data_IF_886168054628
#
_entry.id   IF_886168054628
#
_cell.length_a   1.000
_cell.length_b   1.000
_cell.length_c   1.000
_cell.angle_alpha   90.00
_cell.angle_beta   90.00
_cell.angle_gamma   90.00
#
_symmetry.space_group_name_H-M   'P 1'
#
loop_
_entity.id
_entity.type
_entity.pdbx_description
1 polymer ?
#
# COMPACT_ATOMS: atom_id res chain seq x y z
N UNK A 1 -24.61 5.06 -10.25
CA UNK A 1 -23.27 5.00 -11.03
C UNK A 1 -21.86 4.01 -10.41
N UNK A 2 -21.57 3.30 -11.59
CA UNK A 2 -20.21 3.14 -11.17
C UNK A 2 -19.31 4.61 -10.59
N UNK A 3 -18.63 3.72 -9.39
CA UNK A 3 -17.13 4.42 -8.60
C UNK A 3 -16.25 4.72 -9.97
N UNK A 4 -15.44 6.02 -10.27
CA UNK A 4 -15.01 5.95 -11.01
C UNK A 4 -13.77 5.63 -10.56
N UNK A 5 -12.63 4.32 -11.53
CA UNK A 5 -11.62 3.85 -11.65
C UNK A 5 -10.48 4.64 -11.91
N UNK A 6 -9.17 4.47 -11.76
CA UNK A 6 -8.10 4.74 -12.61
C UNK A 6 -7.31 3.61 -13.59
N UNK A 7 -7.66 2.54 -13.54
CA UNK A 7 -7.41 1.04 -13.98
C UNK A 7 -8.42 0.18 -13.83
N UNK A 8 -8.22 0.09 -15.24
CA UNK A 8 -9.75 -0.87 -15.49
C UNK A 8 -9.97 -2.33 -15.03
N UNK A 9 -10.41 -3.35 -14.71
CA UNK A 9 -10.28 -5.18 -14.34
C UNK A 9 -9.40 -5.44 -15.51
N UNK A 10 -10.10 -5.21 -16.71
CA UNK A 10 -9.53 -5.86 -17.90
C UNK A 10 -7.97 -5.04 -18.43
N UNK A 11 -7.85 -4.22 -17.94
CA UNK A 11 -6.40 -3.47 -17.82
C UNK A 11 -5.38 -4.07 -16.98
N UNK A 12 -6.01 -4.65 -15.99
CA UNK A 12 -5.09 -4.91 -15.01
C UNK A 12 -4.99 -6.44 -15.59
N UNK A 13 -6.04 -7.09 -16.08
CA UNK A 13 -5.45 -8.79 -16.65
C UNK A 13 -4.60 -8.54 -17.84
N UNK A 14 -4.53 -7.11 -18.66
CA UNK A 14 -3.66 -7.58 -19.84
C UNK A 14 -2.81 -7.14 -19.37
N UNK A 15 -2.21 -6.51 -17.98
CA UNK A 15 -0.55 -6.53 -17.68
C UNK A 15 0.22 -7.79 -17.28
N UNK A 16 -0.95 -8.60 -16.67
CA UNK A 16 -0.22 -9.82 -15.73
C UNK A 16 0.43 -10.31 -16.53
N UNK A 17 0.35 -10.68 -17.86
CA UNK A 17 1.55 -11.67 -18.70
C UNK A 17 3.18 -11.34 -18.43
N UNK A 18 2.57 -10.06 -19.17
CA UNK A 18 3.98 -8.99 -18.43
C UNK A 18 4.70 -8.55 -17.33
N UNK A 19 3.88 -8.81 -16.33
CA UNK A 19 4.22 -8.41 -15.36
C UNK A 19 5.02 -9.92 -14.74
N UNK A 20 4.22 -11.15 -14.92
CA UNK A 20 4.92 -12.96 -14.97
C UNK A 20 6.05 -12.74 -14.77
N UNK A 21 6.13 -12.57 -16.24
CA UNK A 21 7.77 -12.19 -17.13
C UNK A 21 8.76 -11.39 -16.51
N UNK A 22 8.10 -10.17 -15.47
CA UNK A 22 9.39 -9.58 -14.97
C UNK A 22 9.66 -10.04 -13.88
N UNK A 23 8.10 -10.22 -12.87
CA UNK A 23 8.21 -10.87 -11.10
C UNK A 23 9.63 -11.56 -10.69
N UNK A 24 9.76 -12.74 -12.62
CA UNK A 24 10.50 -13.97 -11.99
C UNK A 24 12.18 -13.43 -12.08
N UNK A 25 12.39 -12.43 -12.67
CA UNK A 25 13.72 -11.91 -12.93
C UNK A 25 14.01 -10.87 -11.06
N UNK A 26 12.88 -11.01 -10.40
CA UNK A 26 13.00 -9.73 -8.97
C UNK A 26 14.31 -10.63 -8.21
N UNK A 27 14.92 -8.76 -7.59
CA UNK A 27 15.90 -9.48 -7.16
C UNK A 27 16.35 -9.85 -6.00
N UNK A 28 14.71 -9.88 -5.17
CA UNK A 28 14.25 -10.74 -4.04
C UNK A 28 13.48 -11.74 -4.03
N UNK A 29 14.14 -13.07 -3.91
CA UNK A 29 13.23 -14.56 -4.13
C UNK A 29 12.29 -14.31 -2.54
N UNK A 30 13.02 -14.21 -1.47
CA UNK A 30 12.09 -13.72 -0.24
C UNK A 30 11.36 -12.95 0.07
N UNK A 31 10.49 -11.80 0.61
CA UNK A 31 10.06 -10.65 0.60
C UNK A 31 8.82 -10.99 1.50
N UNK A 32 9.19 -11.77 2.57
CA UNK A 32 8.45 -11.83 3.74
C UNK A 32 8.24 -10.86 5.06
N UNK A 33 7.18 -10.19 5.01
CA UNK A 33 7.25 -9.39 5.40
C UNK A 33 6.64 -7.66 4.96
N UNK A 34 7.04 -7.47 3.35
CA UNK A 34 6.76 -6.62 2.55
C UNK A 34 5.50 -7.42 1.52
N UNK A 35 5.89 -6.50 0.59
CA UNK A 35 4.74 -7.18 -0.67
C UNK A 35 5.01 -8.30 -1.25
N UNK A 36 4.17 -9.15 -1.27
CA UNK A 36 3.92 -10.50 -1.91
C UNK A 36 3.13 -10.48 -3.20
N UNK A 37 2.83 -11.52 -4.14
CA UNK A 37 2.48 -11.40 -5.40
C UNK A 37 1.17 -10.26 -5.74
N UNK A 38 0.34 -10.38 -5.03
CA UNK A 38 -0.94 -9.45 -5.23
C UNK A 38 -0.54 -7.89 -5.07
N UNK A 39 0.13 -7.75 -4.03
CA UNK A 39 0.72 -6.01 -3.99
C UNK A 39 1.45 -5.61 -4.98
N UNK A 40 2.43 -6.59 -5.00
CA UNK A 40 3.92 -6.42 -5.99
C UNK A 40 2.82 -6.13 -7.56
N UNK A 41 2.01 -7.16 -8.09
CA UNK A 41 1.50 -6.83 -8.80
C UNK A 41 0.38 -5.49 -8.98
N UNK A 42 -0.18 -4.80 -8.32
CA UNK A 42 -1.19 -3.90 -7.80
C UNK A 42 -0.47 -3.02 -8.01
N UNK A 43 1.10 -2.73 -7.46
CA UNK A 43 1.61 -1.55 -7.32
C UNK A 43 2.88 -1.56 -8.93
N UNK A 44 2.68 -2.39 -9.62
CA UNK A 44 3.60 -2.65 -11.08
C UNK A 44 2.51 -1.91 -11.75
N UNK A 45 1.12 -2.42 -12.00
CA UNK A 45 -0.03 -2.54 -12.35
C UNK A 45 -0.65 -1.23 -12.74
N UNK A 46 -0.79 -0.50 -11.45
CA UNK A 46 -1.03 1.24 -11.56
C UNK A 46 0.14 2.28 -11.68
N UNK A 47 1.01 1.75 -11.64
CA UNK A 47 2.23 2.37 -12.20
C UNK A 47 2.51 2.63 -13.45
N UNK A 48 2.34 0.88 -14.33
CA UNK A 48 2.27 0.64 -15.73
C UNK A 48 1.71 1.58 -16.51
N UNK A 49 0.01 1.23 -16.05
CA UNK A 49 -0.73 2.37 -16.57
C UNK A 49 -0.61 3.74 -16.71
N UNK A 50 -0.56 3.98 -15.53
CA UNK A 50 -0.14 5.74 -15.09
C UNK A 50 0.93 6.10 -15.89
N UNK A 51 1.86 5.65 -15.80
CA UNK A 51 3.45 5.93 -16.64
C UNK A 51 3.69 7.44 -16.30
N UNK A 52 3.67 7.53 -14.93
CA UNK A 52 4.30 9.28 -14.60
C UNK A 52 5.59 9.09 -14.85
N UNK A 53 6.17 10.52 -14.78
CA UNK A 53 6.90 10.78 -15.25
C UNK A 53 7.96 10.55 -13.74
N UNK A 54 7.50 11.29 -12.78
CA UNK A 54 8.14 10.63 -11.25
C UNK A 54 7.60 9.74 -10.26
N UNK A 55 8.20 8.91 -9.57
CA UNK A 55 7.27 8.33 -8.83
C UNK A 55 8.20 8.38 -7.56
N UNK A 56 7.87 8.80 -6.08
CA UNK A 56 7.80 9.19 -4.95
C UNK A 56 7.73 7.98 -4.25
N UNK A 57 7.75 7.25 -3.75
CA UNK A 57 8.53 6.21 -2.53
C UNK A 57 8.83 6.31 -0.94
N UNK A 58 7.78 5.97 -0.76
CA UNK A 58 7.92 6.37 1.01
C UNK A 58 7.72 4.45 2.11
N UNK A 59 9.02 4.51 2.65
CA UNK A 59 9.01 2.87 2.62
C UNK A 59 9.43 1.83 1.31
N UNK A 60 10.99 2.01 1.73
CA UNK A 60 11.90 1.31 0.29
C UNK A 60 11.93 -0.30 1.20
N UNK A 61 12.23 -0.09 2.37
CA UNK A 61 12.62 -1.60 3.46
C UNK A 61 13.54 -2.29 2.57
N UNK A 62 13.21 -3.48 1.99
CA UNK A 62 13.92 -4.55 0.89
C UNK A 62 14.32 -4.12 -0.47
N UNK A 63 13.76 -2.84 -0.77
CA UNK A 63 13.99 -2.85 -2.05
C UNK A 63 13.00 -2.99 -3.26
N UNK A 64 12.19 -4.03 -3.20
CA UNK A 64 11.36 -4.69 -4.13
C UNK A 64 10.55 -3.70 -5.13
N UNK A 65 9.58 -2.96 -3.90
CA UNK A 65 8.74 -1.70 -5.08
C UNK A 65 9.75 -0.93 -5.55
N UNK A 66 10.56 -0.42 -5.42
CA UNK A 66 11.73 0.33 -5.53
C UNK A 66 12.12 -0.50 -7.67
N UNK A 67 12.61 -1.79 -7.44
CA UNK A 67 12.74 -2.64 -8.74
C UNK A 67 11.33 -2.46 -9.74
N UNK A 68 10.24 -2.91 -8.68
CA UNK A 68 8.91 -2.74 -9.56
C UNK A 68 8.53 -1.41 -10.26
N UNK A 69 8.95 -0.47 -9.55
CA UNK A 69 8.57 0.94 -10.02
C UNK A 69 9.58 1.45 -11.80
N UNK A 70 11.01 0.56 -11.38
CA UNK A 70 12.23 0.48 -12.25
C UNK A 70 11.63 -0.60 -13.32
N UNK A 71 10.47 -1.39 -13.51
CA UNK A 71 10.07 -2.38 -14.34
C UNK A 71 8.98 -1.73 -14.96
N UNK A 72 7.98 -1.18 -14.23
CA UNK A 72 6.78 -0.30 -14.62
C UNK A 72 7.18 0.56 -15.62
N UNK A 73 7.72 1.93 -14.97
CA UNK A 73 8.20 2.90 -15.32
C UNK A 73 9.96 3.21 -15.56
N UNK A 74 10.63 2.51 -16.78
CA UNK A 74 11.93 2.92 -16.90
C UNK A 74 12.68 4.49 -17.34
N UNK A 75 11.43 5.21 -17.74
CA UNK A 75 11.75 6.55 -17.79
C UNK A 75 11.03 7.42 -16.65
N UNK A 76 10.55 6.97 -15.63
CA UNK A 76 10.31 8.24 -14.34
C UNK A 76 11.50 8.15 -13.62
N UNK A 77 11.34 9.08 -13.03
CA UNK A 77 12.45 9.41 -11.85
C UNK A 77 12.00 8.72 -10.63
N UNK A 78 12.89 8.35 -9.95
CA UNK A 78 12.51 8.14 -8.56
C UNK A 78 13.07 8.33 -7.41
N UNK A 79 12.26 8.71 -6.55
CA UNK A 79 12.48 9.45 -5.11
C UNK A 79 12.20 8.43 -4.24
N UNK A 80 13.24 7.86 -3.21
CA UNK A 80 12.89 6.53 -2.69
C UNK A 80 13.15 7.09 -1.21
N UNK A 81 12.44 7.34 0.26
CA UNK A 81 12.35 7.46 1.41
C UNK A 81 12.52 6.47 2.07
N UNK A 82 13.52 6.40 2.54
CA UNK A 82 13.16 5.68 3.86
C UNK A 82 14.60 5.72 5.12
N UNK A 83 14.11 6.03 6.51
CA UNK A 83 15.31 6.00 7.42
C UNK A 83 15.63 5.31 7.87
N UNK A 84 15.53 3.97 7.16
CA UNK A 84 16.52 2.83 7.60
C UNK A 84 17.01 2.15 6.44
N UNK A 85 18.14 2.98 5.85
CA UNK A 85 18.97 2.02 4.30
C UNK A 85 19.08 0.70 4.70
N UNK A 86 19.79 0.52 5.65
CA UNK A 86 20.52 -0.63 6.40
C UNK A 86 19.89 -2.43 6.12
N UNK A 87 18.79 -2.32 5.91
CA UNK A 87 18.10 -3.51 5.06
C UNK A 87 18.10 -3.52 4.31
N UNK A 88 18.27 -2.64 3.04
CA UNK A 88 18.37 -2.95 1.55
C UNK A 88 18.98 -3.77 1.03
N UNK A 89 17.87 -4.32 0.22
CA UNK A 89 19.04 -5.86 -0.89
C UNK A 89 18.97 -5.45 -2.16
N UNK A 90 17.86 -4.65 -2.60
CA UNK A 90 17.88 -4.25 -3.78
C UNK A 90 18.16 -2.71 -3.18
N UNK A 91 18.91 -1.78 -4.14
CA UNK A 91 19.44 -0.38 -4.30
C UNK A 91 19.83 -0.14 -6.06
N UNK A 92 18.38 0.91 -6.54
CA UNK A 92 18.17 1.16 -7.62
C UNK A 92 19.64 2.16 -7.73
N UNK A 93 20.44 2.37 -9.10
CA UNK A 93 21.30 3.32 -9.63
C UNK A 93 21.00 4.57 -9.89
N UNK A 94 19.70 4.19 -10.33
CA UNK A 94 18.72 5.60 -10.96
C UNK A 94 17.87 6.63 -9.92
N UNK A 95 17.58 6.04 -8.94
CA UNK A 95 16.80 6.55 -7.77
C UNK A 95 18.00 6.95 -6.77
N UNK A 96 17.22 8.06 -6.19
CA UNK A 96 17.50 8.85 -5.68
C UNK A 96 17.07 8.47 -4.28
N UNK A 97 17.82 8.20 -3.03
CA UNK A 97 17.74 8.11 -1.90
C UNK A 97 17.56 9.14 -0.96
N UNK A 98 16.40 9.33 -0.19
CA UNK A 98 15.96 10.09 1.18
C UNK A 98 15.93 9.31 2.40
N UNK A 99 16.91 9.83 3.64
CA UNK A 99 16.03 9.33 4.96
C UNK A 99 15.60 10.03 5.28
N UNK A 100 15.31 11.12 5.32
CA UNK A 100 14.31 12.27 5.95
C UNK A 100 12.37 11.60 5.61
N UNK A 101 11.99 12.57 6.21
CA UNK A 101 10.11 12.27 6.25
C UNK A 101 9.83 12.79 4.93
N UNK A 102 8.80 12.34 4.44
CA UNK A 102 8.20 13.11 3.24
C UNK A 102 7.94 14.30 3.42
N UNK A 103 6.86 14.64 4.36
CA UNK A 103 6.92 15.54 4.67
C UNK A 103 7.41 17.07 5.17
N UNK A 104 9.15 16.43 4.89
CA UNK A 104 10.22 17.52 5.27
C UNK A 104 10.70 17.89 3.89
N UNK A 105 10.88 16.82 3.04
CA UNK A 105 11.15 17.27 2.08
C UNK A 105 10.62 18.54 0.81
N UNK A 106 11.76 19.40 0.16
CA UNK A 106 11.06 20.70 -0.52
C UNK A 106 10.92 19.68 -2.15
N UNK A 107 9.50 19.68 -2.61
CA UNK A 107 8.97 19.38 -3.86
C UNK A 107 8.64 20.48 -4.69
N UNK A 108 9.37 21.88 -4.10
CA UNK A 108 8.83 23.02 -5.21
C UNK A 108 8.93 22.83 -6.99
N UNK A 109 10.17 21.96 -7.24
CA UNK A 109 10.54 21.60 -8.57
C UNK A 109 10.23 20.48 -8.84
N UNK A 110 9.02 19.73 -8.58
CA UNK A 110 8.80 18.71 -8.92
C UNK A 110 7.83 18.80 -9.75
N UNK A 111 7.19 17.55 -10.73
CA UNK A 111 6.18 17.54 -11.54
C UNK A 111 5.22 17.19 -10.65
N UNK A 112 5.01 17.61 -9.10
CA UNK A 112 4.07 17.15 -8.44
C UNK A 112 2.71 16.75 -8.87
N UNK A 113 1.85 17.50 -9.75
CA UNK A 113 0.39 17.07 -10.56
C UNK A 113 0.75 15.96 -11.16
N UNK A 114 1.50 15.55 -12.20
CA UNK A 114 1.73 14.40 -12.44
C UNK A 114 2.62 12.91 -12.61
N UNK A 115 3.02 13.40 -10.91
CA UNK A 115 4.00 12.16 -9.94
C UNK A 115 2.86 10.88 -9.69
N UNK A 116 3.49 10.37 -9.13
CA UNK A 116 2.70 9.40 -8.23
C UNK A 116 3.51 8.81 -7.24
N UNK A 117 2.61 9.15 -5.93
CA UNK A 117 3.32 8.56 -4.71
C UNK A 117 2.65 7.57 -4.38
N UNK A 118 4.03 6.41 -3.95
CA UNK A 118 3.52 5.24 -3.37
C UNK A 118 4.13 5.15 -1.60
N UNK A 119 3.22 4.82 -0.75
CA UNK A 119 3.44 5.10 0.72
C UNK A 119 3.32 3.05 1.35
N UNK A 120 3.96 3.01 1.21
CA UNK A 120 4.17 1.59 2.35
C UNK A 120 5.07 1.51 3.81
N UNK A 121 5.22 3.02 4.22
CA UNK A 121 5.91 3.84 5.58
C UNK A 121 5.23 3.48 6.67
N UNK A 122 3.75 2.78 6.96
CA UNK A 122 3.11 2.25 7.84
C UNK A 122 3.03 3.87 8.84
N UNK A 123 2.87 5.15 8.22
CA UNK A 123 2.13 6.10 8.37
C UNK A 123 0.58 6.07 8.07
N UNK A 124 -0.29 7.28 8.98
CA UNK A 124 -1.14 7.84 8.79
C UNK A 124 -1.63 8.25 7.71
N UNK A 125 -2.76 7.32 7.10
CA UNK A 125 -2.70 7.41 5.18
C UNK A 125 -3.33 9.15 5.27
N UNK A 126 -4.40 8.94 5.84
CA UNK A 126 -5.10 10.27 5.54
C UNK A 126 -3.92 11.42 6.13
N UNK A 127 -3.11 11.19 6.77
CA UNK A 127 -2.09 12.54 7.10
C UNK A 127 -1.44 12.81 5.44
N UNK A 128 -0.91 11.69 5.13
CA UNK A 128 -0.29 11.53 3.63
C UNK A 128 -1.08 12.14 3.10
N UNK A 129 -2.22 11.59 2.77
CA UNK A 129 -3.23 12.90 1.63
C UNK A 129 -3.07 14.26 1.79
N UNK A 130 -2.77 14.61 3.14
CA UNK A 130 -2.76 16.05 3.11
C UNK A 130 -1.69 16.39 3.04
N UNK A 131 -0.35 15.86 3.49
CA UNK A 131 1.10 16.45 3.13
C UNK A 131 1.27 16.07 1.69
N UNK A 132 0.94 15.51 0.65
CA UNK A 132 1.03 15.42 -1.01
C UNK A 132 -0.09 16.38 -1.30
N UNK A 133 -1.45 17.03 -1.03
CA UNK A 133 -1.83 17.59 -1.39
C UNK A 133 -1.35 18.75 -1.09
N UNK A 134 -0.73 19.40 -0.15
CA UNK A 134 -0.29 20.72 0.18
C UNK A 134 0.93 20.82 -1.04
N UNK A 135 1.78 20.03 -1.49
CA UNK A 135 3.01 20.19 -2.35
C UNK A 135 2.15 19.76 -3.78
N UNK A 136 0.81 19.99 -4.14
CA UNK A 136 0.50 19.62 -5.61
C UNK A 136 0.13 18.06 -5.76
N UNK A 137 0.58 17.28 -5.51
CA UNK A 137 0.85 15.82 -5.64
C UNK A 137 -0.75 15.33 -5.88
N UNK A 138 -0.91 14.85 -6.69
CA UNK A 138 -2.89 14.29 -6.82
C UNK A 138 -2.96 12.80 -6.74
N UNK A 139 -2.30 11.86 -6.79
CA UNK A 139 -2.41 10.29 -7.12
C UNK A 139 -1.42 9.82 -6.25
N UNK A 140 -1.76 8.64 -5.64
CA UNK A 140 -1.19 7.87 -4.46
C UNK A 140 -1.26 6.66 -4.64
N UNK A 141 -0.74 5.62 -4.23
CA UNK A 141 -0.69 4.16 -3.90
C UNK A 141 -0.65 4.14 -2.49
N UNK A 142 -1.66 3.82 -1.72
CA UNK A 142 -1.59 3.12 -0.15
C UNK A 142 -1.41 1.70 -0.15
N UNK A 143 -0.76 1.03 0.12
CA UNK A 143 0.29 0.08 0.46
C UNK A 143 -0.89 -0.48 2.25
N UNK A 144 -1.45 -1.60 2.80
CA UNK A 144 -1.49 -1.66 3.96
C UNK A 144 -3.19 -1.24 4.31
N UNK A 145 -3.98 -1.20 2.94
CA UNK A 145 -5.09 -0.63 3.43
C UNK A 145 -6.30 -1.12 4.28
N UNK A 146 -5.86 -1.31 5.55
CA UNK A 146 -6.68 -2.29 6.54
C UNK A 146 -7.53 -2.27 6.75
N UNK A 147 -8.53 -3.64 6.76
CA UNK A 147 -10.32 -3.26 7.52
C UNK A 147 -9.78 -3.11 8.81
N UNK A 148 -11.49 -2.71 9.01
CA UNK A 148 -11.46 -1.70 10.28
C UNK A 148 -11.77 -3.08 11.41
N UNK A 149 -10.47 -2.62 12.50
CA UNK A 149 -10.02 -3.42 13.80
C UNK A 149 -8.67 -4.12 13.45
N UNK A 150 -8.13 -3.68 12.42
CA UNK A 150 -6.78 -4.45 11.94
C UNK A 150 -5.60 -3.77 11.49
N UNK A 151 -4.20 -3.83 11.68
CA UNK A 151 -3.19 -2.74 11.35
C UNK A 151 -2.55 -1.58 12.14
N UNK A 152 -1.39 -1.62 12.32
CA UNK A 152 -0.61 -0.37 12.64
C UNK A 152 -0.72 0.72 12.19
N UNK A 153 -1.57 1.43 11.58
CA UNK A 153 -1.42 2.60 10.85
C UNK A 153 -3.09 3.19 10.45
N UNK A 154 -3.36 4.31 10.28
CA UNK A 154 -4.36 4.62 10.30
C UNK A 154 -4.67 4.95 8.86
N UNK A 155 -5.31 3.60 8.33
CA UNK A 155 -5.70 2.93 6.52
C UNK A 155 -7.06 4.18 5.96
N UNK A 156 -6.73 4.54 4.73
CA UNK A 156 -8.10 4.96 4.22
C UNK A 156 -9.30 4.48 4.28
N UNK A 157 -9.40 2.76 4.18
CA UNK A 157 -10.26 2.27 5.03
C UNK A 157 -11.50 2.81 6.01
N UNK A 158 -9.83 2.88 6.96
CA UNK A 158 -10.56 3.44 8.57
C UNK A 158 -11.57 4.81 8.20
N UNK A 159 -10.77 5.25 7.50
CA UNK A 159 -11.01 6.71 7.12
C UNK A 159 -12.88 6.49 6.87
N UNK A 160 -12.95 5.90 5.77
CA UNK A 160 -13.90 5.61 4.85
C UNK A 160 -15.01 5.27 5.63
N UNK A 161 -14.58 4.13 6.91
CA UNK A 161 -15.89 3.52 7.64
C UNK A 161 -16.21 4.41 9.00
N UNK A 162 -15.22 5.87 9.15
CA UNK A 162 -15.08 6.52 10.44
C UNK A 162 -14.77 5.97 11.61
N UNK A 163 -14.13 5.10 11.54
CA UNK A 163 -13.67 3.86 12.54
C UNK A 163 -12.66 4.42 13.43
N UNK A 164 -11.57 5.55 12.73
CA UNK A 164 -10.49 5.75 13.75
C UNK A 164 -9.26 5.04 13.30
N UNK A 165 -8.31 4.84 14.58
CA UNK A 165 -7.31 4.14 14.69
C UNK A 165 -7.11 4.44 16.42
N UNK A 166 -7.90 3.96 17.05
CA UNK A 166 -7.74 3.89 18.53
C UNK A 166 -6.57 3.20 19.31
N UNK A 167 -5.88 2.42 18.39
CA UNK A 167 -4.74 1.49 19.33
C UNK A 167 -3.62 1.76 18.17
N UNK A 168 -2.10 2.02 18.45
CA UNK A 168 -0.82 1.51 17.74
C UNK A 168 -0.55 0.28 16.78
N UNK A 169 -1.57 -1.25 17.25
CA UNK A 169 -1.55 -2.04 16.67
C UNK A 169 -2.41 -2.68 17.38
N UNK A 170 -3.54 -2.68 16.27
CA UNK A 170 -5.37 -3.30 16.58
C UNK A 170 -4.81 -4.83 16.07
N UNK A 171 -4.21 -5.61 15.47
CA UNK A 171 -4.16 -6.78 14.89
C UNK A 171 -3.86 -7.22 15.96
N UNK A 172 -4.56 -8.65 16.57
CA UNK A 172 -4.34 -9.27 17.55
C UNK A 172 -2.94 -9.93 17.69
N UNK A 173 -2.51 -10.68 16.41
CA UNK A 173 -1.48 -11.71 16.14
C UNK A 173 0.06 -10.39 16.06
N UNK A 174 0.00 -9.62 16.04
CA UNK A 174 1.18 -8.42 16.13
C UNK A 174 1.01 -7.85 17.59
N UNK A 175 -0.07 -7.94 18.22
CA UNK A 175 -0.15 -7.20 19.93
C UNK A 175 1.32 -7.61 20.56
N UNK A 176 2.04 -8.72 20.89
CA UNK A 176 3.12 -9.14 21.18
C UNK A 176 3.11 -9.53 22.44
N UNK A 177 4.31 -9.69 23.20
CA UNK A 177 4.10 -10.01 24.84
C UNK A 177 3.58 -8.95 25.73
N UNK A 178 3.07 -9.32 26.92
CA UNK A 178 2.42 -8.22 28.03
C UNK A 178 3.40 -7.29 28.17
N UNK A 179 4.70 -7.51 28.25
CA UNK A 179 5.24 -6.19 28.19
C UNK A 179 5.29 -5.32 27.01
N UNK A 180 4.82 -5.66 26.33
CA UNK A 180 5.15 -4.90 24.62
C UNK A 180 4.02 -4.43 24.81
N UNK A 181 2.59 -4.69 25.02
CA UNK A 181 0.99 -4.76 25.51
C UNK A 181 1.25 -3.52 26.35
N UNK A 182 1.27 -3.60 27.50
CA UNK A 182 2.06 -2.46 28.83
C UNK A 182 2.72 -1.43 28.08
N UNK A 183 3.90 -1.37 27.54
CA UNK A 183 4.35 -0.29 27.46
C UNK A 183 3.97 0.07 26.10
N UNK A 184 3.24 -0.11 25.22
CA UNK A 184 1.93 0.20 24.09
C UNK A 184 0.98 1.03 24.77
N UNK A 185 0.57 0.55 25.91
CA UNK A 185 -0.88 1.32 26.36
C UNK A 185 -0.56 2.40 27.23
N UNK A 186 0.74 3.06 27.86
CA UNK A 186 1.74 3.69 28.26
C UNK A 186 2.18 4.95 27.23
N UNK A 187 2.41 4.54 26.20
CA UNK A 187 2.42 5.31 24.34
C UNK A 187 1.29 6.42 24.40
N UNK A 188 0.16 5.13 24.48
CA UNK A 188 -1.17 5.66 24.18
C UNK A 188 -1.77 6.73 24.44
N UNK A 189 -1.82 6.27 26.37
CA UNK A 189 -1.93 7.38 27.04
C UNK A 189 -1.46 8.83 26.75
N UNK A 190 -0.21 8.56 26.32
CA UNK A 190 0.32 9.88 26.32
C UNK A 190 0.00 10.18 24.74
N UNK A 191 -0.24 9.75 23.71
CA UNK A 191 -0.31 9.83 22.28
C UNK A 191 -2.11 11.01 22.18
N UNK A 192 -2.97 10.41 23.66
CA UNK A 192 -4.33 10.64 23.51
C UNK A 192 -4.73 11.63 24.38
N UNK A 193 -3.32 11.93 25.15
CA UNK A 193 -3.36 13.31 25.45
C UNK A 193 -3.21 14.72 25.06
N UNK A 194 -2.35 14.02 24.10
CA UNK A 194 -2.52 15.24 23.01
C UNK A 194 -2.62 14.76 21.27
N UNK A 195 -3.56 13.98 21.63
CA UNK A 195 -4.83 13.76 20.41
C UNK A 195 -4.78 15.27 19.44
N UNK A 196 -4.96 16.16 19.35
CA UNK A 196 -5.08 17.08 18.28
C UNK A 196 -3.91 17.39 17.80
N UNK A 197 -3.20 17.24 18.02
CA UNK A 197 -1.76 17.58 18.07
C UNK A 197 -0.51 16.30 17.70
N UNK A 198 -0.93 15.18 17.54
CA UNK A 198 -0.20 13.49 16.39
C UNK A 198 -1.44 13.59 15.61
N UNK A 199 -0.54 12.41 14.61
CA UNK A 199 -1.26 11.63 13.95
C UNK A 199 -1.47 9.84 13.92
N UNK A 200 -0.45 9.95 14.74
CA UNK A 200 0.10 8.25 14.98
C UNK A 200 -1.81 7.74 15.34
N UNK A 201 -2.58 7.70 16.28
CA UNK A 201 -3.60 7.73 16.73
C UNK A 201 -5.05 8.52 16.50
N UNK A 202 -6.15 7.72 16.02
CA UNK A 202 -7.09 8.65 16.25
C UNK A 202 -8.31 8.28 16.03
N UNK A 203 -9.24 8.53 17.30
CA UNK A 203 -10.95 8.57 17.80
C UNK A 203 -11.36 8.42 16.31
N UNK A 204 -12.44 7.18 16.58
CA UNK A 204 -13.64 7.42 15.78
C UNK A 204 -14.24 8.79 15.41
N UNK A 205 -14.31 8.71 14.12
CA UNK A 205 -15.01 10.44 13.95
C UNK A 205 -15.65 10.53 12.16
N UNK A 206 -16.15 11.50 12.18
CA UNK A 206 -17.14 11.73 10.47
C UNK A 206 -16.21 12.30 9.76
N UNK A 207 -15.75 13.73 10.49
CA UNK A 207 -14.45 14.99 10.23
C UNK A 207 -13.92 14.40 9.34
N UNK A 208 -12.66 13.51 9.52
CA UNK A 208 -12.18 12.78 8.50
C UNK A 208 -12.98 12.28 7.35
N UNK A 209 -13.49 11.17 7.44
CA UNK A 209 -14.25 11.18 6.57
C UNK A 209 -15.13 12.20 5.26
N UNK A 210 -15.43 13.03 5.98
CA UNK A 210 -16.21 13.99 5.25
C UNK A 210 -15.35 14.77 4.18
N UNK A 211 -14.07 15.17 4.54
CA UNK A 211 -13.20 15.70 4.49
C UNK A 211 -12.55 14.69 3.06
N UNK A 212 -12.70 13.54 3.46
CA UNK A 212 -11.88 12.66 2.57
C UNK A 212 -12.68 12.53 1.47
N UNK A 213 -14.58 12.10 1.02
CA UNK A 213 -15.35 12.17 0.21
C UNK A 213 -14.99 13.71 -0.36
N UNK A 214 -15.15 15.08 0.27
CA UNK A 214 -14.98 16.39 -0.51
C UNK A 214 -13.58 15.93 -1.10
N UNK A 215 -12.54 15.34 -0.83
CA UNK A 215 -11.25 16.03 -1.46
C UNK A 215 -10.58 15.06 -2.30
N UNK A 216 -11.60 13.48 -2.18
CA UNK A 216 -10.99 12.32 -3.31
C UNK A 216 -11.90 12.73 -4.35
N UNK A 217 -11.56 12.27 -5.45
CA UNK A 217 -12.05 12.20 -6.92
C UNK A 217 -12.20 10.74 -7.06
N UNK A 218 -10.74 9.99 -6.90
CA UNK A 218 -11.14 8.03 -7.09
C UNK A 218 -10.75 7.46 -5.76
N UNK A 219 -11.19 6.69 -5.54
CA UNK A 219 -10.42 5.88 -4.27
C UNK A 219 -11.07 4.42 -5.09
N UNK A 220 -10.20 3.74 -5.59
CA UNK A 220 -10.03 2.08 -6.25
C UNK A 220 -9.20 1.48 -5.37
N UNK A 221 -9.67 0.06 -4.52
CA UNK A 221 -9.01 -0.94 -4.34
C UNK A 221 -8.77 -2.02 -5.11
N UNK A 222 -7.26 -2.39 -5.58
CA UNK A 222 -6.63 -3.15 -6.32
C UNK A 222 -7.66 -4.38 -5.78
N UNK A 223 -8.32 -5.45 -6.79
CA UNK A 223 -8.33 -6.48 -6.64
C UNK A 223 -7.31 -7.66 -6.55
N UNK A 224 -7.45 -8.63 -5.81
CA UNK A 224 -5.80 -9.28 -5.77
C UNK A 224 -6.39 -10.09 -6.79
N UNK A 225 -5.19 -10.47 -7.54
CA UNK A 225 -5.10 -11.62 -8.82
C UNK A 225 -5.63 -13.05 -8.23
N UNK A 226 -5.44 -13.65 -7.44
CA UNK A 226 -5.31 -14.82 -6.66
C UNK A 226 -5.83 -14.39 -5.21
N UNK A 227 -7.11 -14.93 -4.39
CA UNK A 227 -7.81 -15.25 -3.33
C UNK A 227 -7.83 -16.21 -2.76
N UNK A 228 -6.99 -16.65 -1.76
CA UNK A 228 -7.44 -17.47 -1.02
C UNK A 228 -8.33 -18.04 0.07
N UNK A 229 -9.01 -19.28 0.40
CA UNK A 229 -10.31 -19.32 1.60
C UNK A 229 -10.53 -18.47 2.48
N UNK A 230 -9.73 -18.22 3.20
CA UNK A 230 -9.40 -17.27 4.36
C UNK A 230 -8.65 -15.84 4.26
N UNK A 231 -9.00 -15.65 4.66
CA UNK A 231 -8.34 -13.77 4.98
C UNK A 231 -7.13 -13.83 6.09
N UNK A 232 -6.15 -12.96 5.61
CA UNK A 232 -5.15 -12.91 6.25
C UNK A 232 -4.93 -13.08 8.09
N UNK A 233 -6.03 -12.85 8.23
CA UNK A 233 -6.33 -12.56 10.21
C UNK A 233 -7.23 -13.87 10.54
N UNK A 234 -7.65 -14.89 9.69
CA UNK A 234 -8.00 -16.41 9.75
C UNK A 234 -9.34 -16.50 9.80
N UNK A 235 -10.10 -15.30 9.32
CA UNK A 235 -12.08 -15.16 9.09
C UNK A 235 -12.32 -15.24 7.47
N UNK A 236 -13.20 -15.11 7.44
CA UNK A 236 -13.79 -14.96 5.92
C UNK A 236 -13.79 -13.71 5.39
N UNK A 237 -13.91 -13.83 3.64
CA UNK A 237 -13.92 -12.41 3.45
C UNK A 237 -15.60 -11.74 3.56
N UNK A 238 -15.81 -11.33 4.83
CA UNK A 238 -17.11 -10.57 4.58
C UNK A 238 -17.03 -9.18 5.39
N UNK A 239 -18.12 -8.47 5.70
CA UNK A 239 -18.55 -7.26 6.69
C UNK A 239 -16.96 -6.15 6.46
N UNK A 240 -16.19 -6.06 7.13
CA UNK A 240 -15.02 -5.29 7.16
C UNK A 240 -13.72 -5.47 6.46
N UNK A 241 -14.07 -7.32 6.55
CA UNK A 241 -12.67 -7.85 5.47
C UNK A 241 -13.17 -8.61 3.99
N UNK A 242 -14.28 -7.97 3.70
CA UNK A 242 -14.91 -8.42 2.49
C UNK A 242 -14.00 -7.28 1.07
N UNK A 243 -13.56 -8.09 0.31
CA UNK A 243 -12.52 -7.43 -0.61
C UNK A 243 -13.00 -7.86 -2.36
N UNK A 244 -13.00 -7.21 -3.43
CA UNK A 244 -13.41 -7.15 -4.69
C UNK A 244 -13.04 -9.05 -4.99
N UNK A 245 -14.05 -9.13 -5.92
CA UNK A 245 -13.64 -10.51 -6.28
C UNK A 245 -12.10 -10.60 -7.11
N UNK A 246 -11.49 -11.84 -7.20
CA UNK A 246 -10.05 -11.79 -7.43
C UNK A 246 -9.95 -11.79 -8.88
N UNK A 247 -9.12 -11.30 -9.48
CA UNK A 247 -8.84 -11.14 -11.10
C UNK A 247 -9.20 -12.58 -12.08
N UNK A 248 -9.08 -13.64 -11.21
CA UNK A 248 -8.98 -14.61 -11.44
C UNK A 248 -9.95 -15.46 -10.37
N UNK A 249 -10.10 -16.71 -11.01
CA UNK A 249 -11.26 -17.66 -10.42
C UNK A 249 -9.96 -19.20 -10.39
N UNK A 250 -9.58 -19.17 -8.84
CA UNK A 250 -8.30 -19.62 -8.44
C UNK A 250 -6.90 -18.95 -8.97
N UNK A 251 -6.36 -19.86 -9.59
CA UNK A 251 -4.53 -19.82 -10.34
C UNK A 251 -5.29 -19.72 -11.99
N UNK A 252 -6.36 -19.90 -12.51
CA UNK A 252 -7.04 -19.73 -13.67
C UNK A 252 -6.08 -20.99 -14.60
N UNK A 253 -5.85 -20.47 -15.80
CA UNK A 253 -6.01 -21.46 -16.75
C UNK A 253 -4.56 -21.49 -17.40
N UNK A 254 -4.11 -22.30 -18.08
CA UNK A 254 -2.14 -22.67 -18.45
C UNK A 254 -2.26 -21.46 -19.92
N UNK A 255 -1.45 -20.90 -20.02
CA UNK A 255 0.23 -21.03 -19.32
C UNK A 255 0.34 -20.11 -18.32
N UNK A 256 -0.91 -19.19 -17.86
CA UNK A 256 -0.69 -18.41 -16.74
C UNK A 256 -1.02 -19.06 -15.32
N UNK A 257 -1.74 -20.25 -15.41
CA UNK A 257 -1.83 -21.30 -13.98
C UNK A 257 -0.56 -21.59 -13.70
N UNK A 258 -0.17 -21.93 -14.31
CA UNK A 258 1.36 -23.26 -14.35
C UNK A 258 2.37 -21.52 -13.56
N UNK A 259 2.19 -20.79 -13.85
CA UNK A 259 3.46 -19.24 -13.54
C UNK A 259 2.72 -19.12 -12.13
N UNK A 260 1.58 -18.71 -11.42
CA UNK A 260 0.84 -18.37 -10.80
C UNK A 260 1.31 -20.03 -9.46
N UNK A 261 0.96 -21.42 -9.87
CA UNK A 261 1.18 -21.70 -9.11
C UNK A 261 2.46 -22.25 -8.56
N UNK A 262 3.87 -21.93 -9.80
CA UNK A 262 4.91 -22.29 -9.31
C UNK A 262 4.95 -21.08 -8.22
N UNK A 263 4.96 -19.99 -8.50
CA UNK A 263 4.65 -18.75 -7.23
C UNK A 263 4.43 -19.30 -5.92
N UNK A 264 3.19 -19.97 -5.53
CA UNK A 264 2.30 -20.94 -4.92
C UNK A 264 3.28 -22.06 -4.10
N UNK A 265 3.85 -22.67 -4.31
CA UNK A 265 4.88 -23.44 -4.32
C UNK A 265 6.44 -23.10 -3.47
N UNK A 266 7.13 -21.83 -4.08
CA UNK A 266 8.16 -21.37 -3.58
C UNK A 266 7.52 -20.86 -2.41
N UNK A 267 6.19 -20.12 -1.54
CA UNK A 267 5.75 -19.53 -0.45
C UNK A 267 4.41 -20.17 -0.22
N UNK A 268 4.39 -21.16 -0.05
CA UNK A 268 3.06 -21.78 0.01
C UNK A 268 1.95 -21.30 1.09
N UNK A 269 0.54 -20.84 0.72
CA UNK A 269 -0.39 -19.92 1.46
C UNK A 269 0.53 -19.07 2.01
N UNK A 270 1.37 -18.16 1.68
CA UNK A 270 1.52 -16.62 1.80
C UNK A 270 1.94 -15.70 0.29
N UNK A 271 1.94 -16.77 -0.79
CA UNK A 271 2.18 -16.13 -2.28
C UNK A 271 1.79 -15.04 -2.78
N UNK A 272 -0.04 -15.23 -2.12
CA UNK A 272 -0.81 -14.55 -2.08
C UNK A 272 -1.44 -14.05 -1.37
N UNK A 273 -0.60 -13.57 -0.07
CA UNK A 273 -1.37 -12.67 1.12
C UNK A 273 -2.09 -11.19 0.02
N UNK A 274 -3.15 -10.67 0.62
CA UNK A 274 -4.18 -9.99 0.50
C UNK A 274 -4.46 -8.75 1.45
N UNK A 275 -3.37 -7.67 1.91
CA UNK A 275 -3.89 -6.68 3.07
C UNK A 275 -4.25 -6.09 2.18
N UNK A 276 -5.17 -5.38 1.20
CA UNK A 276 -5.48 -4.58 0.90
C UNK A 276 -4.75 -3.06 0.65
N UNK A 277 -4.37 -2.94 -1.53
CA UNK A 277 -3.94 -2.11 -1.95
C UNK A 277 -4.64 -1.07 -2.59
N UNK A 278 -4.92 0.47 -2.28
CA UNK A 278 -5.65 1.12 -2.97
C UNK A 278 -5.06 2.34 -3.42
N UNK A 279 -5.38 2.95 -4.34
CA UNK A 279 -5.26 3.71 -5.60
C UNK A 279 -5.91 4.96 -5.25
N UNK A 280 -5.57 6.00 -5.30
CA UNK A 280 -6.62 7.58 -5.08
C UNK A 280 -6.25 8.31 -5.99
N UNK A 281 -6.86 9.02 -6.77
CA UNK A 281 -7.28 10.27 -6.99
C UNK A 281 -7.55 11.59 -6.52
N UNK A 282 -6.83 12.59 -5.92
CA UNK A 282 -7.45 13.98 -5.33
C UNK A 282 -8.10 14.85 -6.73
N UNK A 283 -9.19 15.63 -5.87
CA UNK A 283 -9.70 16.52 -6.93
C UNK A 283 -9.26 18.02 -7.18
#
# INVERSE_FOLDING_TARGET
MTQPQLVSRQDLLALLPEFLERYRERPIADNAGGMQFNHAFAAFAVARHLAPPLIVESGVWKGQSTWLFEQACPNAQLVCIDPNPGVRRYTSRRAEYRTDDFALLDWSDAPCADALCFFDDHQNAYQRLIEMRWWGFRRAIFEDNFPCGEGDSYSLRHVRAGFGHPHLQMSSSYQGAWRERFARARLERTLFAHYARQAMVRHPNVADRAAFERNVRVYQEIPPVVRYATNNWGGAWDGAYASEAPLLDGFGTPPLGDALRAIEADTPQHAFDYGYLCVVELR
#
